data_IF_795990448737
#
_entry.id   IF_795990448737
#
_cell.length_a   1.000
_cell.length_b   1.000
_cell.length_c   1.000
_cell.angle_alpha   90.00
_cell.angle_beta   90.00
_cell.angle_gamma   90.00
#
_symmetry.space_group_name_H-M   'P 1'
#
loop_
_entity.id
_entity.type
_entity.pdbx_description
1 polymer ?
#
# COMPACT_ATOMS: atom_id res chain seq x y z
N UNK A 1 47.85 32.69 19.16
CA UNK A 1 46.92 32.11 17.97
C UNK A 1 47.08 31.08 17.44
N UNK A 2 46.69 30.16 17.83
CA UNK A 2 47.48 29.21 16.78
C UNK A 2 45.74 28.44 16.24
N UNK A 3 45.75 28.16 14.83
CA UNK A 3 44.64 27.75 14.41
C UNK A 3 44.32 26.67 14.55
N UNK A 4 43.14 26.02 14.82
CA UNK A 4 42.38 24.46 14.93
C UNK A 4 41.92 23.90 13.29
N UNK A 5 42.76 23.22 13.04
CA UNK A 5 42.53 22.23 11.46
C UNK A 5 41.17 21.69 11.63
N UNK A 6 40.24 22.20 11.23
CA UNK A 6 38.90 21.06 10.96
C UNK A 6 39.20 20.04 9.70
N UNK A 7 39.90 19.07 10.03
CA UNK A 7 39.88 17.66 9.15
C UNK A 7 40.16 16.33 9.91
N UNK A 8 38.89 16.26 10.34
CA UNK A 8 39.07 14.44 11.06
C UNK A 8 38.02 14.11 10.12
N UNK A 9 38.43 13.38 9.33
CA UNK A 9 36.98 11.89 8.48
C UNK A 9 37.18 11.34 9.45
N UNK A 10 35.29 11.18 9.52
CA UNK A 10 34.78 10.04 10.25
C UNK A 10 35.21 8.83 9.07
N UNK A 11 36.05 7.84 9.04
CA UNK A 11 36.43 6.63 8.38
C UNK A 11 35.10 5.75 9.17
N UNK A 12 34.25 5.61 8.81
CA UNK A 12 33.50 4.16 9.27
C UNK A 12 33.87 3.45 8.77
N UNK A 13 34.56 2.49 9.94
CA UNK A 13 35.17 0.78 9.68
C UNK A 13 34.64 0.04 9.20
N UNK A 14 33.72 -0.46 7.99
CA UNK A 14 32.75 -1.37 7.96
C UNK A 14 33.75 -2.28 7.71
N UNK A 15 33.74 -3.39 9.35
CA UNK A 15 34.56 -4.54 9.38
C UNK A 15 33.60 -5.75 8.31
N UNK A 16 34.27 -6.12 7.43
CA UNK A 16 34.14 -6.90 6.86
C UNK A 16 33.27 -8.44 7.43
N UNK A 17 32.43 -8.85 7.60
CA UNK A 17 32.22 -9.61 8.40
C UNK A 17 32.30 -10.88 7.08
N UNK A 18 33.37 -11.71 7.19
CA UNK A 18 33.29 -12.67 6.19
C UNK A 18 31.72 -13.49 6.52
N UNK A 19 30.92 -13.66 5.60
CA UNK A 19 29.75 -15.26 5.53
C UNK A 19 30.75 -15.88 5.75
N UNK A 20 31.07 -16.87 6.14
CA UNK A 20 31.52 -17.73 5.71
C UNK A 20 30.37 -18.84 4.92
N UNK A 21 31.29 -19.53 4.34
CA UNK A 21 30.64 -20.15 3.31
C UNK A 21 29.39 -21.41 4.42
N UNK A 22 28.35 -21.33 4.33
CA UNK A 22 27.84 -22.41 5.03
C UNK A 22 27.52 -23.47 3.90
N UNK A 23 28.40 -24.81 4.25
CA UNK A 23 28.39 -25.96 4.00
C UNK A 23 27.18 -26.90 3.52
N UNK A 24 27.06 -26.81 2.65
CA UNK A 24 25.70 -27.47 2.04
C UNK A 24 25.62 -29.47 2.62
N UNK A 25 26.48 -30.08 3.48
CA UNK A 25 26.87 -31.05 3.55
C UNK A 25 25.23 -32.01 4.72
N UNK A 26 24.19 -31.03 5.02
CA UNK A 26 23.50 -31.62 5.51
C UNK A 26 22.16 -31.74 4.94
N UNK A 27 22.11 -31.95 3.62
CA UNK A 27 20.83 -32.40 2.71
C UNK A 27 20.47 -33.58 2.74
N UNK A 28 20.78 -34.38 3.19
CA UNK A 28 20.66 -35.77 3.62
C UNK A 28 19.70 -36.87 4.33
N UNK A 29 18.64 -36.03 5.26
CA UNK A 29 18.60 -36.61 6.31
C UNK A 29 16.83 -36.60 6.69
N UNK A 30 16.36 -35.55 5.62
CA UNK A 30 14.36 -35.43 5.78
C UNK A 30 13.24 -35.99 4.73
N UNK A 31 12.82 -36.99 5.40
CA UNK A 31 11.90 -37.35 3.73
C UNK A 31 11.15 -36.04 3.59
N UNK A 32 10.91 -36.34 2.03
CA UNK A 32 9.61 -35.71 0.89
C UNK A 32 8.60 -34.60 1.71
N UNK A 33 8.20 -33.65 0.99
CA UNK A 33 7.28 -32.28 0.62
C UNK A 33 7.36 -31.43 1.83
N UNK A 34 8.58 -30.77 2.47
CA UNK A 34 8.76 -29.65 3.32
C UNK A 34 10.17 -28.67 2.71
N UNK A 35 10.64 -28.96 1.44
CA UNK A 35 11.79 -28.09 1.53
C UNK A 35 11.54 -27.15 0.50
N UNK A 36 10.20 -26.78 -0.16
CA UNK A 36 10.14 -25.61 -0.60
C UNK A 36 9.67 -24.43 0.31
N UNK A 37 10.59 -24.03 1.32
CA UNK A 37 10.73 -22.43 2.01
C UNK A 37 9.32 -21.80 1.40
N UNK A 38 7.77 -22.34 1.94
CA UNK A 38 6.94 -21.72 1.49
C UNK A 38 7.06 -19.75 1.26
N UNK A 39 7.44 -19.46 -0.12
CA UNK A 39 7.90 -18.12 -0.50
C UNK A 39 6.51 -17.39 -0.07
N UNK A 40 6.53 -17.11 1.40
CA UNK A 40 5.26 -16.03 1.19
C UNK A 40 5.29 -14.86 0.22
N UNK A 41 4.51 -15.25 -0.46
CA UNK A 41 4.10 -13.75 -2.05
C UNK A 41 3.39 -12.65 -0.86
N UNK A 42 4.11 -11.41 -1.15
CA UNK A 42 3.31 -10.47 -0.38
C UNK A 42 2.51 -9.86 -1.28
N UNK A 43 1.74 -9.17 -0.76
CA UNK A 43 0.56 -7.79 -1.05
C UNK A 43 0.44 -7.11 -0.13
N UNK A 44 -0.33 -5.66 -0.42
CA UNK A 44 -0.66 -4.98 0.21
C UNK A 44 -2.30 -4.76 0.21
N UNK A 45 -2.51 -5.44 -1.33
CA UNK A 45 -4.28 -6.04 -1.18
C UNK A 45 -5.15 -6.98 -0.24
N UNK A 46 -5.92 -6.22 0.04
CA UNK A 46 -6.84 -7.22 0.58
C UNK A 46 -7.43 -8.21 -0.09
N UNK A 47 -8.06 -7.98 -1.80
CA UNK A 47 -8.75 -8.89 -2.33
C UNK A 47 -7.82 -10.08 -2.86
N UNK A 48 -6.64 -9.48 -2.76
CA UNK A 48 -5.29 -10.79 -3.28
C UNK A 48 -4.99 -11.65 -2.02
N UNK A 49 -4.82 -11.17 -0.98
CA UNK A 49 -5.06 -12.02 0.41
C UNK A 49 -6.55 -12.70 0.16
N UNK A 50 -7.33 -12.45 -0.54
CA UNK A 50 -8.66 -13.26 -0.27
C UNK A 50 -8.72 -14.29 -1.22
N UNK A 51 -8.07 -13.72 -2.79
CA UNK A 51 -7.94 -14.32 -4.00
C UNK A 51 -7.30 -16.31 -3.55
N UNK A 52 -6.64 -16.43 -2.85
CA UNK A 52 -5.66 -16.91 -2.17
C UNK A 52 -6.77 -18.54 -1.81
N UNK A 53 -7.50 -18.46 -0.59
CA UNK A 53 -8.84 -18.84 -0.59
C UNK A 53 -9.63 -19.65 -1.27
N UNK A 54 -10.12 -18.66 -2.60
CA UNK A 54 -10.73 -18.74 -3.70
C UNK A 54 -10.36 -19.80 -4.67
N UNK A 55 -9.44 -19.91 -5.12
CA UNK A 55 -8.19 -21.11 -5.79
C UNK A 55 -7.99 -22.16 -4.66
N UNK A 56 -8.57 -22.29 -3.40
CA UNK A 56 -8.36 -23.36 -2.85
C UNK A 56 -10.12 -24.24 -2.60
N UNK A 57 -10.91 -23.39 -3.11
CA UNK A 57 -12.54 -23.53 -2.25
C UNK A 57 -12.86 -23.30 -0.83
N UNK A 58 -11.93 -22.48 -0.19
CA UNK A 58 -12.26 -22.62 1.37
C UNK A 58 -13.06 -21.17 1.25
N UNK A 59 -14.24 -21.41 2.02
CA UNK A 59 -14.93 -20.07 2.73
C UNK A 59 -14.28 -19.94 4.42
N UNK A 60 -13.54 -18.99 4.22
CA UNK A 60 -12.48 -18.14 5.45
C UNK A 60 -14.17 -17.42 6.19
N UNK A 61 -14.40 -18.38 7.53
CA UNK A 61 -15.05 -17.63 8.53
C UNK A 61 -15.22 -16.55 9.39
N UNK A 62 -16.27 -15.65 9.08
CA UNK A 62 -15.59 -14.45 9.58
C UNK A 62 -15.09 -13.01 8.40
N UNK A 63 -15.09 -14.03 7.23
CA UNK A 63 -15.06 -13.15 5.66
C UNK A 63 -16.11 -12.64 5.14
N UNK A 64 -16.63 -11.50 4.89
CA UNK A 64 -17.80 -11.29 4.03
C UNK A 64 -16.98 -10.56 2.87
N UNK A 65 -17.25 -11.04 1.56
CA UNK A 65 -17.38 -10.45 0.62
C UNK A 65 -18.50 -9.98 -0.78
N UNK A 66 -18.67 -8.97 -0.94
CA UNK A 66 -19.27 -8.18 -2.03
C UNK A 66 -18.69 -7.69 -3.42
N UNK A 67 -19.58 -7.68 -4.19
CA UNK A 67 -18.51 -7.65 -5.32
C UNK A 67 -19.53 -6.90 -5.90
N UNK A 68 -19.65 -5.58 -6.79
CA UNK A 68 -20.53 -4.98 -7.87
C UNK A 68 -19.05 -4.29 -8.85
N UNK A 69 -20.33 -4.85 -10.19
CA UNK A 69 -19.23 -4.29 -11.43
C UNK A 69 -20.09 -3.82 -12.52
N UNK A 70 -19.84 -2.13 -12.52
CA UNK A 70 -20.68 -1.40 -13.51
C UNK A 70 -19.56 -1.43 -14.98
N UNK A 71 -20.50 -2.07 -15.49
CA UNK A 71 -20.57 -2.27 -17.15
C UNK A 71 -20.05 -1.42 -18.19
N UNK A 72 -21.05 -0.29 -17.78
CA UNK A 72 -20.84 1.24 -18.06
C UNK A 72 -19.39 1.69 -18.20
N UNK A 73 -19.16 1.93 -16.98
CA UNK A 73 -17.94 2.85 -16.56
C UNK A 73 -16.70 1.64 -16.61
N UNK A 74 -16.76 0.33 -16.67
CA UNK A 74 -16.18 -0.97 -16.13
C UNK A 74 -15.41 -0.60 -15.12
N UNK A 75 -16.17 -0.56 -13.93
CA UNK A 75 -14.97 -0.61 -12.46
C UNK A 75 -16.04 -1.33 -11.44
N UNK A 76 -14.72 -2.10 -11.12
CA UNK A 76 -15.10 -3.24 -10.29
C UNK A 76 -14.98 -2.57 -9.09
N UNK A 77 -15.81 -2.97 -8.11
CA UNK A 77 -15.75 -2.83 -6.50
C UNK A 77 -15.28 -3.85 -5.78
N UNK A 78 -14.78 -4.14 -4.89
CA UNK A 78 -15.09 -5.30 -4.39
C UNK A 78 -14.79 -4.86 -2.56
N UNK A 79 -15.63 -5.43 -2.33
CA UNK A 79 -15.48 -5.11 -0.51
C UNK A 79 -15.75 -6.28 0.42
N UNK A 80 -14.43 -6.43 1.14
CA UNK A 80 -13.75 -7.32 1.97
C UNK A 80 -14.05 -6.48 3.37
N UNK A 81 -15.00 -7.58 4.22
CA UNK A 81 -15.26 -7.05 5.39
C UNK A 81 -14.54 -8.06 6.38
N UNK A 82 -13.36 -8.25 7.03
CA UNK A 82 -12.79 -8.98 8.15
C UNK A 82 -13.67 -8.75 9.90
N UNK A 83 -14.42 -8.96 9.68
CA UNK A 83 -15.47 -9.45 11.27
C UNK A 83 -14.75 -9.93 12.89
N UNK A 84 -13.87 -11.36 12.66
CA UNK A 84 -13.40 -11.98 13.17
C UNK A 84 -12.23 -12.11 13.14
N UNK A 85 -11.17 -12.07 14.71
CA UNK A 85 -10.16 -12.75 14.84
C UNK A 85 -9.90 -13.88 13.93
N UNK A 86 -10.32 -14.59 13.41
CA UNK A 86 -9.80 -15.81 12.78
C UNK A 86 -9.72 -15.93 11.32
N UNK A 87 -11.07 -14.63 10.91
CA UNK A 87 -10.91 -13.79 10.26
C UNK A 87 -9.63 -13.13 9.69
N UNK A 88 -9.07 -12.62 10.37
CA UNK A 88 -8.18 -11.88 10.17
C UNK A 88 -6.74 -12.45 10.77
N UNK A 89 -6.74 -13.36 11.57
CA UNK A 89 -5.23 -14.26 11.30
C UNK A 89 -5.32 -14.96 9.97
N UNK A 90 -5.98 -15.73 9.95
CA UNK A 90 -6.31 -16.23 8.04
C UNK A 90 -5.98 -15.41 7.40
N UNK A 91 -6.51 -14.16 6.85
CA UNK A 91 -6.37 -13.13 6.13
C UNK A 91 -4.84 -12.04 6.23
N UNK A 92 -4.46 -12.65 7.21
CA UNK A 92 -2.75 -12.21 7.31
C UNK A 92 -3.33 -10.09 7.67
N UNK A 93 -4.18 -9.84 8.16
CA UNK A 93 -5.15 -8.35 8.08
C UNK A 93 -6.04 -8.16 9.61
N UNK A 94 -6.00 -7.06 9.64
CA UNK A 94 -6.59 -6.35 10.96
C UNK A 94 -8.21 -6.95 10.70
N UNK A 95 -8.92 -6.96 11.39
CA UNK A 95 -10.41 -6.47 11.60
C UNK A 95 -10.93 -4.99 10.77
N UNK A 96 -11.73 -4.72 10.27
CA UNK A 96 -12.14 -4.06 9.55
C UNK A 96 -12.63 -3.88 7.87
N UNK A 97 -12.90 -3.18 7.22
CA UNK A 97 -13.51 -3.11 6.13
C UNK A 97 -12.08 -2.34 5.10
N UNK A 98 -12.22 -3.60 4.12
CA UNK A 98 -11.38 -3.13 2.83
C UNK A 98 -12.09 -2.73 1.59
N UNK A 99 -11.90 -1.86 1.17
CA UNK A 99 -12.66 -1.45 -0.24
C UNK A 99 -11.58 -1.40 -1.81
N UNK A 100 -11.87 -2.22 -2.67
CA UNK A 100 -11.12 -2.24 -3.86
C UNK A 100 -11.72 -1.51 -4.95
N UNK A 101 -11.10 -0.68 -5.51
CA UNK A 101 -11.74 -0.01 -6.80
C UNK A 101 -11.03 -0.85 -8.19
N UNK A 102 -11.03 -1.53 -9.26
CA UNK A 102 -10.17 -1.45 -10.05
C UNK A 102 -11.00 -1.17 -11.75
N UNK A 103 -10.16 -0.63 -12.36
CA UNK A 103 -10.64 -0.12 -13.40
C UNK A 103 -9.32 -0.06 -14.42
N UNK A 104 -9.13 -1.10 -15.69
CA UNK A 104 -8.22 -0.66 -16.52
C UNK A 104 -8.36 0.48 -17.59
N UNK A 105 -9.24 1.50 -16.94
CA UNK A 105 -9.00 3.01 -17.53
C UNK A 105 -7.98 3.72 -16.75
N UNK A 106 -7.88 3.57 -15.17
CA UNK A 106 -6.88 4.40 -14.28
C UNK A 106 -5.54 4.35 -14.56
N UNK A 107 -5.18 3.70 -15.68
CA UNK A 107 -3.88 3.55 -16.55
C UNK A 107 -3.58 4.43 -18.45
N UNK A 108 -5.28 5.03 -18.26
CA UNK A 108 -4.93 5.31 -19.27
C UNK A 108 -5.08 6.83 -19.21
N UNK A 109 -4.77 7.72 -20.57
CA UNK A 109 -5.06 9.12 -20.16
C UNK A 109 -5.48 9.95 -20.44
N UNK A 110 -7.35 9.26 -19.57
CA UNK A 110 -8.57 10.13 -20.47
C UNK A 110 -9.12 10.47 -18.96
N UNK A 111 -9.15 11.90 -18.96
CA UNK A 111 -9.79 12.65 -17.47
C UNK A 111 -11.26 12.56 -17.90
N UNK A 112 -12.26 11.73 -18.15
CA UNK A 112 -13.02 11.70 -18.29
C UNK A 112 -13.65 10.40 -17.28
N UNK A 113 -12.34 9.26 -18.11
CA UNK A 113 -12.55 8.17 -16.82
C UNK A 113 -12.07 8.58 -15.98
N UNK A 114 -10.79 9.62 -15.18
CA UNK A 114 -10.45 9.81 -13.91
C UNK A 114 -11.22 9.65 -13.08
N UNK A 115 -12.70 10.83 -13.79
CA UNK A 115 -14.03 11.59 -13.12
C UNK A 115 -14.46 10.87 -12.12
N UNK A 116 -15.37 9.14 -13.23
CA UNK A 116 -15.95 8.20 -12.99
C UNK A 116 -15.34 7.07 -11.82
N UNK A 117 -13.88 7.02 -11.84
CA UNK A 117 -13.44 6.40 -10.44
C UNK A 117 -13.44 7.47 -9.37
N UNK A 118 -13.30 8.64 -9.41
CA UNK A 118 -12.71 9.39 -8.21
C UNK A 118 -14.50 9.55 -7.60
N UNK A 119 -15.13 9.59 -8.42
CA UNK A 119 -16.82 9.90 -8.27
C UNK A 119 -16.89 8.71 -7.04
N UNK A 120 -16.72 7.08 -7.46
CA UNK A 120 -16.74 5.77 -6.73
C UNK A 120 -15.76 5.96 -5.46
N UNK A 121 -14.72 6.46 -5.81
CA UNK A 121 -13.80 6.98 -4.37
C UNK A 121 -14.37 7.70 -3.53
N UNK A 122 -14.68 8.65 -3.88
CA UNK A 122 -15.95 9.93 -3.24
C UNK A 122 -16.90 9.39 -2.40
N UNK A 123 -17.76 8.68 -3.26
CA UNK A 123 -18.69 8.07 -2.40
C UNK A 123 -18.13 7.17 -1.18
N UNK A 124 -17.34 5.92 -1.19
CA UNK A 124 -16.82 5.18 -0.35
C UNK A 124 -16.13 5.63 0.53
N UNK A 125 -15.20 7.28 0.34
CA UNK A 125 -14.42 7.88 1.25
C UNK A 125 -15.59 8.62 2.50
N UNK A 126 -17.20 9.26 1.47
CA UNK A 126 -17.80 9.78 2.55
C UNK A 126 -18.82 8.75 3.22
N UNK A 127 -18.92 7.68 2.88
CA UNK A 127 -19.83 6.52 3.97
C UNK A 127 -18.94 6.07 4.53
N UNK A 128 -17.32 6.05 4.42
CA UNK A 128 -16.54 5.76 5.60
C UNK A 128 -16.13 6.78 6.82
N UNK A 129 -16.10 8.08 6.36
CA UNK A 129 -15.61 9.00 7.01
C UNK A 129 -17.07 10.10 8.24
N UNK A 130 -17.94 9.76 7.07
CA UNK A 130 -19.25 10.45 7.27
C UNK A 130 -19.14 11.84 7.35
N UNK A 131 -18.91 12.28 6.14
CA UNK A 131 -18.58 13.62 5.55
C UNK A 131 -20.30 14.79 5.84
N UNK A 132 -21.43 14.29 6.49
CA UNK A 132 -22.50 15.05 6.23
C UNK A 132 -22.43 16.23 7.61
N UNK A 133 -21.30 16.37 8.39
CA UNK A 133 -20.99 17.53 9.09
C UNK A 133 -20.05 18.13 8.74
N UNK A 134 -19.35 19.01 9.35
CA UNK A 134 -17.72 19.79 9.16
C UNK A 134 -17.41 19.04 9.72
N UNK A 135 -16.10 18.61 9.62
CA UNK A 135 -15.16 17.86 9.63
C UNK A 135 -13.73 18.95 9.32
N UNK A 136 -12.51 18.53 10.70
CA UNK A 136 -11.10 18.82 10.42
C UNK A 136 -10.30 17.41 10.09
N UNK A 137 -9.74 17.24 9.02
CA UNK A 137 -9.16 16.87 8.08
C UNK A 137 -7.59 16.57 8.14
N UNK A 138 -7.01 15.73 8.58
CA UNK A 138 -5.63 15.48 8.60
C UNK A 138 -5.08 14.44 7.21
N UNK A 139 -4.56 15.10 5.73
CA UNK A 139 -4.16 13.73 5.10
C UNK A 139 -2.54 14.25 5.32
N UNK A 140 -2.14 12.74 5.09
CA UNK A 140 -0.84 12.41 5.29
C UNK A 140 -0.65 11.53 3.81
N UNK A 141 0.75 12.07 3.04
CA UNK A 141 1.22 11.78 1.89
C UNK A 141 2.60 10.89 2.67
N UNK A 142 2.49 9.46 2.38
CA UNK A 142 3.44 8.65 2.57
C UNK A 142 4.23 8.44 1.79
N UNK A 143 5.22 8.48 1.84
CA UNK A 143 6.37 7.84 0.97
C UNK A 143 8.05 8.90 0.55
N UNK A 144 8.68 8.27 -0.71
CA UNK A 144 9.70 9.29 -0.89
C UNK A 144 8.85 10.56 -1.99
N UNK A 145 9.27 11.78 -2.31
CA UNK A 145 9.21 12.18 -3.17
C UNK A 145 10.47 11.99 -4.46
N UNK A 146 11.71 12.04 -4.08
CA UNK A 146 12.39 11.66 -4.78
C UNK A 146 12.62 9.74 -5.43
N UNK A 147 11.36 8.90 -5.27
CA UNK A 147 11.15 7.76 -5.69
C UNK A 147 9.97 7.51 -6.52
N UNK A 148 10.04 7.81 -7.41
CA UNK A 148 8.58 7.66 -8.45
C UNK A 148 7.75 6.54 -7.97
N UNK A 149 8.11 5.69 -7.41
CA UNK A 149 6.86 4.39 -7.28
C UNK A 149 6.65 4.90 -5.77
N UNK A 150 7.09 5.44 -4.76
CA UNK A 150 6.61 5.75 -3.56
C UNK A 150 6.50 7.44 -3.84
N UNK A 151 6.12 8.09 -4.24
CA UNK A 151 5.95 9.33 -4.44
C UNK A 151 4.13 9.41 -4.40
N UNK A 152 3.48 8.46 -4.61
CA UNK A 152 1.90 8.96 -4.77
C UNK A 152 1.43 9.78 -3.64
N UNK A 153 1.62 9.37 -2.55
CA UNK A 153 1.55 10.23 -1.11
C UNK A 153 1.48 11.76 -1.14
N UNK A 154 2.96 11.69 -0.95
CA UNK A 154 3.80 13.53 -1.39
C UNK A 154 2.68 13.91 -2.68
N UNK A 155 2.46 13.62 -4.00
CA UNK A 155 2.50 14.11 -5.00
C UNK A 155 0.70 14.47 -4.91
N UNK A 156 -0.29 13.44 -3.95
CA UNK A 156 -1.26 13.91 -3.55
C UNK A 156 -1.67 14.81 -3.01
N UNK A 157 -0.67 14.95 -1.57
CA UNK A 157 -0.22 16.35 -1.31
C UNK A 157 -0.19 17.54 -1.92
N UNK A 158 0.41 17.82 -3.00
CA UNK A 158 0.98 18.58 -3.55
C UNK A 158 0.08 19.10 -4.42
N UNK A 159 -0.98 18.09 -4.93
CA UNK A 159 -2.16 18.44 -5.80
C UNK A 159 -3.41 18.89 -5.35
N UNK A 160 -3.34 18.96 -3.91
CA UNK A 160 -4.98 19.03 -3.03
C UNK A 160 -4.79 20.56 -2.26
N UNK A 161 -6.17 20.83 -2.46
CA UNK A 161 -6.40 22.46 -2.07
C UNK A 161 -6.50 22.45 -0.57
N UNK A 162 -5.71 23.12 0.49
CA UNK A 162 -5.95 22.94 1.65
C UNK A 162 -6.96 23.84 2.34
N UNK A 163 -7.96 23.88 3.09
CA UNK A 163 -8.36 24.96 3.19
C UNK A 163 -8.56 25.01 5.16
N UNK A 164 -8.06 24.29 5.77
CA UNK A 164 -7.66 24.79 7.33
C UNK A 164 -7.39 25.90 7.75
N UNK A 165 -6.64 26.99 6.99
CA UNK A 165 -5.58 28.14 7.38
C UNK A 165 -6.67 29.13 6.64
N UNK A 166 -7.75 28.70 5.48
CA UNK A 166 -8.61 29.90 5.00
C UNK A 166 -9.49 29.80 6.16
N UNK A 167 -10.17 29.05 6.73
CA UNK A 167 -11.24 28.48 8.09
C UNK A 167 -10.72 29.25 8.95
N UNK A 168 -9.43 29.57 9.56
CA UNK A 168 -9.05 30.20 10.81
C UNK A 168 -8.84 31.25 10.41
N UNK A 169 -8.23 32.08 9.40
CA UNK A 169 -7.69 33.19 8.81
C UNK A 169 -8.89 33.85 8.62
N UNK A 170 -9.83 33.38 7.75
CA UNK A 170 -10.85 34.52 7.43
C UNK A 170 -12.31 33.89 7.99
N UNK A 171 -11.90 33.33 8.71
CA UNK A 171 -13.74 33.22 9.74
C UNK A 171 -14.41 31.85 8.36
N UNK A 172 -14.33 31.58 7.64
CA UNK A 172 -15.02 30.85 6.30
C UNK A 172 -15.66 30.00 7.40
N UNK A 173 -17.00 29.80 6.70
CA UNK A 173 -18.05 28.79 7.41
C UNK A 173 -19.26 28.22 6.76
N UNK A 174 -19.41 27.30 6.45
CA UNK A 174 -20.35 26.25 6.17
C UNK A 174 -21.66 27.22 5.80
N UNK A 175 -22.26 26.91 4.66
CA UNK A 175 -23.50 27.05 4.09
C UNK A 175 -24.67 26.51 4.40
N UNK A 176 -26.02 26.67 4.02
CA UNK A 176 -26.81 25.52 3.86
C UNK A 176 -26.48 25.03 2.56
N UNK A 177 -25.97 24.79 1.38
CA UNK A 177 -25.84 24.31 0.76
C UNK A 177 -24.17 23.84 0.61
N UNK A 178 -23.55 24.29 1.05
CA UNK A 178 -22.28 23.30 1.03
C UNK A 178 -21.40 23.42 2.40
N UNK A 179 -20.94 22.09 3.07
CA UNK A 179 -20.31 21.97 4.17
C UNK A 179 -18.45 22.35 3.93
N UNK A 180 -18.14 22.91 4.75
CA UNK A 180 -16.74 23.17 4.63
C UNK A 180 -16.28 22.16 5.69
N UNK A 181 -14.96 21.55 4.86
CA UNK A 181 -13.98 20.99 5.70
C UNK A 181 -12.88 21.56 6.21
N UNK A 182 -12.47 21.46 7.34
CA UNK A 182 -10.85 22.11 7.66
C UNK A 182 -9.65 20.94 6.71
N UNK A 183 -9.82 21.25 5.88
CA UNK A 183 -8.34 20.22 5.55
C UNK A 183 -7.04 20.75 5.50
N UNK A 184 -6.31 20.22 5.86
CA UNK A 184 -4.64 20.10 6.59
C UNK A 184 -3.97 18.58 5.65
N UNK A 185 -2.68 19.03 5.30
CA UNK A 185 -1.58 17.94 5.13
C UNK A 185 -0.74 17.85 5.12
N UNK A 186 0.02 16.74 5.45
CA UNK A 186 1.74 16.55 5.40
C UNK A 186 1.99 16.04 4.78
N UNK A 187 3.70 16.25 4.26
CA UNK A 187 4.09 14.79 3.91
C UNK A 187 5.55 14.63 4.83
N UNK A 188 5.40 13.81 5.85
CA UNK A 188 6.31 13.47 6.65
C UNK A 188 7.83 12.90 6.25
N UNK A 189 7.80 12.53 4.99
CA UNK A 189 8.97 11.86 4.39
C UNK A 189 9.45 10.78 4.85
N UNK A 190 10.60 9.72 4.51
CA UNK A 190 10.77 8.47 4.86
C UNK A 190 11.70 8.71 6.28
N UNK A 191 11.84 7.74 6.97
CA UNK A 191 13.08 7.20 7.99
C UNK A 191 14.70 7.66 7.62
N UNK A 192 14.71 7.37 6.94
CA UNK A 192 16.30 7.03 5.84
C UNK A 192 16.08 8.86 5.33
N UNK A 193 15.41 9.96 5.57
CA UNK A 193 15.42 11.31 5.50
C UNK A 193 15.25 12.04 6.39
N UNK A 194 14.54 11.54 7.47
CA UNK A 194 14.13 12.51 8.55
C UNK A 194 14.93 11.82 9.99
N UNK A 195 15.18 10.73 10.02
CA UNK A 195 15.55 9.77 10.80
C UNK A 195 14.74 9.64 12.27
N UNK A 196 13.67 10.29 11.64
CA UNK A 196 12.35 9.67 12.74
C UNK A 196 11.47 8.23 11.87
N UNK A 197 10.70 8.11 12.76
CA UNK A 197 9.72 7.23 12.40
C UNK A 197 8.07 8.37 11.88
N UNK A 198 7.57 7.67 10.99
CA UNK A 198 6.76 8.55 9.99
C UNK A 198 5.73 8.48 11.33
N UNK A 199 5.06 7.34 12.38
CA UNK A 199 4.58 7.63 12.98
C UNK A 199 4.30 8.98 13.98
N UNK A 200 5.92 9.10 14.59
CA UNK A 200 6.22 10.10 15.55
C UNK A 200 6.06 11.11 15.04
N UNK A 201 6.16 11.54 13.95
CA UNK A 201 5.85 12.93 13.19
C UNK A 201 4.33 12.60 13.17
N UNK A 202 3.52 11.82 12.51
CA UNK A 202 2.12 11.98 12.64
C UNK A 202 1.68 12.17 14.03
N UNK A 203 1.83 11.42 14.88
CA UNK A 203 1.20 11.53 16.14
C UNK A 203 1.62 12.81 16.73
N UNK A 204 2.93 13.41 16.69
CA UNK A 204 3.07 15.28 17.30
C UNK A 204 2.19 16.03 15.89
N UNK A 205 1.59 15.71 15.17
CA UNK A 205 1.09 16.43 14.41
C UNK A 205 -0.48 16.59 14.46
N UNK A 206 -0.83 15.49 14.81
CA UNK A 206 -2.33 14.52 15.77
C UNK A 206 -2.70 15.35 16.57
N UNK A 207 -2.06 15.45 17.34
CA UNK A 207 -1.89 16.35 19.11
C UNK A 207 -2.34 17.59 18.83
N UNK A 208 -1.66 18.31 18.29
CA UNK A 208 -1.52 19.43 17.75
C UNK A 208 -2.68 20.00 17.05
N UNK A 209 -2.74 19.38 16.34
CA UNK A 209 -4.14 19.98 15.08
C UNK A 209 -5.46 19.37 15.11
N UNK A 210 -5.24 18.17 16.52
CA UNK A 210 -6.71 17.19 16.65
C UNK A 210 -7.88 17.18 15.41
N UNK A 211 -7.01 16.65 14.44
CA UNK A 211 -8.22 16.15 13.67
C UNK A 211 -9.60 15.44 13.65
N UNK A 212 -10.55 15.33 13.03
CA UNK A 212 -11.71 14.37 13.50
C UNK A 212 -11.12 13.56 12.35
N UNK A 213 -10.17 13.03 11.85
CA UNK A 213 -10.16 12.01 10.62
C UNK A 213 -8.64 12.14 10.30
N UNK A 214 -8.25 11.06 10.01
CA UNK A 214 -6.66 11.19 9.64
C UNK A 214 -6.73 10.39 8.01
N UNK A 215 -6.29 10.70 6.71
CA UNK A 215 -6.56 10.20 5.72
C UNK A 215 -4.99 9.69 5.15
N UNK A 216 -4.49 8.36 5.31
CA UNK A 216 -3.16 8.16 5.06
C UNK A 216 -3.25 7.87 3.72
N UNK A 217 -2.22 8.22 2.59
CA UNK A 217 -2.31 7.94 1.36
C UNK A 217 -0.68 7.43 0.82
N UNK A 218 -0.51 6.19 0.49
CA UNK A 218 0.57 5.30 0.41
C UNK A 218 0.57 5.02 -0.98
N UNK A 219 1.54 4.23 -1.71
CA UNK A 219 2.74 3.36 -2.52
C UNK A 219 2.52 2.04 -2.29
N UNK A 220 1.64 1.06 -2.75
CA UNK A 220 1.44 -0.13 -2.18
C UNK A 220 1.84 -1.12 -3.32
N UNK A 221 2.56 -2.74 -2.82
CA UNK A 221 2.66 -3.87 -3.26
C UNK A 221 1.63 -4.55 -3.54
N UNK A 222 1.51 -4.91 -5.09
CA UNK A 222 0.86 -6.05 -5.34
C UNK A 222 1.26 -7.36 -5.54
N UNK A 223 0.68 -8.49 -5.44
CA UNK A 223 0.86 -9.83 -5.99
C UNK A 223 0.98 -9.64 -7.65
N UNK A 224 -0.46 -9.55 -8.44
CA UNK A 224 -0.79 -9.25 -9.62
C UNK A 224 -0.24 -8.31 -10.09
N UNK A 225 0.50 -8.24 -11.68
CA UNK A 225 1.04 -6.72 -12.25
C UNK A 225 0.09 -6.77 -13.10
N UNK A 226 -1.40 -7.16 -12.93
CA UNK A 226 -2.37 -6.89 -13.68
C UNK A 226 -3.36 -5.49 -12.63
N UNK A 227 -2.75 -5.44 -11.84
CA UNK A 227 -3.20 -4.44 -10.38
C UNK A 227 -2.01 -3.18 -10.51
N UNK A 228 -1.55 -3.24 -11.15
CA UNK A 228 -0.52 -2.26 -10.89
C UNK A 228 -1.00 -0.68 -11.88
N UNK A 229 -1.15 0.24 -10.77
CA UNK A 229 -1.77 1.55 -11.57
C UNK A 229 -3.27 1.51 -11.76
N UNK A 230 -4.00 0.32 -11.48
CA UNK A 230 -5.31 0.06 -12.09
C UNK A 230 -5.88 -0.06 -11.13
N UNK A 231 -5.95 -0.08 -9.63
CA UNK A 231 -6.58 -0.56 -8.49
C UNK A 231 -5.92 0.59 -8.00
N UNK A 232 -7.22 0.86 -6.64
CA UNK A 232 -7.49 2.12 -5.64
C UNK A 232 -8.10 0.99 -4.01
N UNK A 233 -7.31 1.01 -3.27
CA UNK A 233 -7.63 0.49 -1.98
C UNK A 233 -7.83 0.99 -0.95
N UNK A 234 -9.17 1.27 -0.25
CA UNK A 234 -9.63 1.92 0.88
C UNK A 234 -9.85 1.31 1.93
N UNK A 235 -9.24 1.86 3.18
CA UNK A 235 -9.26 0.74 3.95
C UNK A 235 -9.63 1.77 5.43
N UNK A 236 -10.46 1.27 6.69
CA UNK A 236 -10.79 1.87 7.62
C UNK A 236 -10.00 1.43 9.04
N UNK A 237 -9.01 0.51 8.61
CA UNK A 237 -7.72 0.20 9.69
C UNK A 237 -6.72 0.72 9.53
N UNK A 238 -6.61 1.64 9.19
CA UNK A 238 -4.98 2.34 9.11
C UNK A 238 -4.49 1.96 7.52
N UNK A 239 -3.28 2.26 7.93
CA UNK A 239 -2.04 1.64 6.76
C UNK A 239 -0.69 1.45 7.77
N UNK A 240 -0.13 0.40 7.33
CA UNK A 240 1.40 0.08 7.77
C UNK A 240 2.42 0.32 7.20
N UNK A 241 3.08 1.50 6.94
CA UNK A 241 3.93 1.87 5.76
C UNK A 241 5.05 0.78 5.56
N UNK A 242 5.24 0.60 4.12
CA UNK A 242 6.23 -0.56 3.66
C UNK A 242 5.76 -1.74 4.09
N UNK A 243 5.23 -2.20 4.16
CA UNK A 243 4.62 -3.56 4.63
C UNK A 243 4.27 -4.86 3.83
N UNK A 244 4.07 -3.98 2.51
CA UNK A 244 3.93 -5.38 1.42
C UNK A 244 5.50 -5.37 0.79
N UNK A 245 6.21 -4.51 1.44
CA UNK A 245 7.86 -4.70 1.07
C UNK A 245 8.87 -5.48 2.38
N UNK A 246 7.86 -5.82 3.23
CA UNK A 246 8.75 -6.39 4.28
C UNK A 246 9.45 -5.50 5.14
N UNK A 247 8.97 -4.47 5.34
CA UNK A 247 9.29 -3.28 6.60
C UNK A 247 8.41 -3.40 7.47
N UNK A 248 8.91 -3.60 9.01
CA UNK A 248 7.64 -3.75 10.19
C UNK A 248 8.35 -2.51 10.57
N UNK A 249 7.24 -1.48 10.46
CA UNK A 249 6.96 -0.13 10.83
C UNK A 249 5.96 0.34 12.00
N UNK A 250 6.26 1.25 12.32
CA UNK A 250 4.67 1.50 13.20
C UNK A 250 3.12 2.01 12.41
N UNK A 251 2.10 1.18 12.68
CA UNK A 251 1.23 1.57 11.73
C UNK A 251 0.59 2.82 12.25
N UNK A 252 0.17 3.54 11.50
CA UNK A 252 -1.12 4.66 10.96
C UNK A 252 -2.42 4.15 11.01
N UNK A 253 -2.60 3.75 12.27
CA UNK A 253 -4.15 3.12 13.03
C UNK A 253 -4.52 4.07 13.63
N UNK A 254 -6.26 3.64 14.23
CA UNK A 254 -6.12 4.25 15.21
C UNK A 254 -6.41 4.35 16.66
N UNK A 255 -5.89 2.64 16.45
CA UNK A 255 -5.21 2.96 18.35
C UNK A 255 -3.84 3.30 18.44
N UNK A 256 -3.45 3.22 17.69
CA UNK A 256 -1.56 4.44 17.70
C UNK A 256 -2.08 5.59 17.47
N UNK A 257 -3.05 6.17 16.71
CA UNK A 257 -3.46 7.88 17.17
C UNK A 257 -4.33 8.17 17.46
N UNK A 258 -5.55 7.67 18.05
CA UNK A 258 -6.36 7.98 18.77
C UNK A 258 -7.83 8.94 18.37
N UNK A 259 -7.59 8.71 16.79
CA UNK A 259 -8.16 9.61 15.66
C UNK A 259 -8.67 8.51 14.85
N UNK A 260 -9.67 8.14 14.12
CA UNK A 260 -9.98 7.65 13.46
C UNK A 260 -9.02 7.11 11.81
N UNK A 261 -8.66 6.39 11.62
CA UNK A 261 -7.52 6.60 10.31
C UNK A 261 -8.27 5.55 9.17
N UNK A 262 -8.40 6.55 7.91
CA UNK A 262 -8.32 5.93 6.43
C UNK A 262 -7.25 5.74 5.75
N UNK A 263 -6.91 4.52 5.22
CA UNK A 263 -6.04 4.41 4.37
C UNK A 263 -5.77 4.11 2.77
N UNK A 264 -5.76 4.93 1.97
CA UNK A 264 -5.74 5.23 1.16
C UNK A 264 -4.22 4.25 -0.09
N UNK A 265 -4.39 3.20 -0.59
CA UNK A 265 -3.88 2.90 -1.34
C UNK A 265 -3.31 2.32 -2.57
N UNK A 266 -2.90 2.54 -3.58
CA UNK A 266 -2.36 2.24 -5.22
C UNK A 266 -1.27 1.59 -5.07
N UNK A 267 -1.33 0.18 -5.46
CA UNK A 267 -0.16 -0.43 -6.09
C UNK A 267 0.76 -0.05 -7.27
N UNK A 268 1.59 0.52 -6.81
CA UNK A 268 3.06 1.15 -8.36
C UNK A 268 3.95 0.14 -8.28
N UNK A 269 4.26 -1.15 -7.11
CA UNK A 269 4.84 -2.12 -7.32
C UNK A 269 4.24 -3.38 -7.35
N UNK A 270 5.34 -4.37 -7.95
CA UNK A 270 5.25 -5.75 -7.50
C UNK A 270 6.60 -6.59 -7.57
N UNK A 271 6.61 -7.89 -6.64
CA UNK A 271 7.69 -8.27 -6.70
C UNK A 271 7.96 -9.55 -8.25
N UNK A 272 9.56 -8.96 -8.45
CA UNK A 272 10.25 -9.47 -9.48
C UNK A 272 9.94 -10.97 -9.65
N UNK A 273 10.04 -11.89 -8.42
CA UNK A 273 9.82 -13.13 -8.08
C UNK A 273 8.49 -13.35 -8.56
N UNK A 274 7.63 -12.97 -8.30
CA UNK A 274 6.56 -12.97 -8.62
C UNK A 274 6.23 -12.84 -10.32
N UNK A 275 6.62 -11.76 -10.66
CA UNK A 275 6.32 -12.01 -11.90
C UNK A 275 6.62 -12.77 -12.97
N UNK A 276 8.16 -13.61 -12.81
CA UNK A 276 8.61 -14.76 -13.36
C UNK A 276 7.60 -15.96 -13.04
N UNK A 277 7.78 -15.78 -11.84
CA UNK A 277 6.06 -16.82 -11.40
C UNK A 277 4.62 -17.18 -11.96
N UNK A 278 4.36 -16.23 -12.30
CA UNK A 278 2.81 -15.75 -13.09
C UNK A 278 3.20 -16.27 -14.55
N UNK A 279 4.29 -15.64 -14.92
CA UNK A 279 4.95 -15.51 -16.81
C UNK A 279 5.13 -17.39 -16.58
N UNK A 280 5.65 -17.84 -15.93
CA UNK A 280 6.16 -18.86 -16.13
C UNK A 280 4.84 -19.90 -15.82
N UNK A 281 3.87 -19.77 -14.46
CA UNK A 281 2.96 -20.56 -14.35
C UNK A 281 1.43 -20.30 -15.83
N UNK A 282 1.75 -19.55 -16.45
CA UNK A 282 0.72 -19.59 -17.50
C UNK A 282 1.22 -20.12 -18.86
N UNK A 283 2.90 -19.80 -18.81
CA UNK A 283 3.28 -20.96 -19.60
C UNK A 283 2.83 -22.80 -19.68
N UNK A 284 2.90 -22.40 -18.24
CA UNK A 284 3.04 -24.27 -18.01
C UNK A 284 1.20 -24.94 -18.55
N UNK A 285 0.21 -23.54 -17.71
CA UNK A 285 -1.08 -23.74 -18.31
C UNK A 285 -1.23 -24.47 -19.93
N UNK A 286 -0.32 -23.73 -20.68
CA UNK A 286 -0.30 -23.71 -22.11
C UNK A 286 0.20 -25.29 -22.64
N UNK A 287 0.57 -25.93 -21.70
CA UNK A 287 2.17 -27.06 -22.06
C UNK A 287 1.53 -28.87 -21.68
N UNK A 288 0.68 -28.31 -20.82
CA UNK A 288 -0.20 -29.70 -20.01
C UNK A 288 0.14 -30.67 -19.79
N UNK A 289 1.72 -30.28 -19.22
CA UNK A 289 2.44 -31.34 -18.37
C UNK A 289 2.82 -31.04 -17.10
N UNK A 290 2.58 -32.11 -15.78
CA UNK A 290 2.46 -31.55 -14.28
C UNK A 290 3.80 -31.79 -14.13
N UNK A 291 4.60 -32.51 -14.95
CA UNK A 291 6.04 -32.51 -14.19
C UNK A 291 6.66 -31.53 -14.56
N UNK A 292 6.62 -30.29 -15.40
CA UNK A 292 7.30 -29.64 -15.62
C UNK A 292 6.63 -28.39 -14.38
N UNK A 293 5.95 -28.36 -13.47
CA UNK A 293 5.71 -27.22 -12.58
C UNK A 293 7.05 -27.12 -12.05
N UNK A 294 6.98 -28.25 -11.11
CA UNK A 294 8.33 -28.06 -10.41
C UNK A 294 9.41 -27.84 -10.62
N UNK A 295 9.88 -28.39 -12.03
CA UNK A 295 11.49 -28.24 -12.75
C UNK A 295 11.10 -26.21 -12.83
N UNK A 296 10.09 -25.71 -13.13
CA UNK A 296 10.14 -24.26 -13.62
C UNK A 296 10.02 -23.56 -12.04
N UNK A 297 9.66 -24.17 -10.89
CA UNK A 297 9.24 -23.44 -9.24
C UNK A 297 10.87 -23.53 -9.33
N UNK A 298 12.33 -24.21 -9.23
CA UNK A 298 13.06 -24.56 -9.29
C UNK A 298 14.25 -23.17 -10.06
N UNK A 299 13.55 -22.88 -11.24
CA UNK A 299 14.55 -22.06 -12.42
C UNK A 299 14.89 -20.38 -11.68
N UNK A 300 13.41 -20.03 -10.84
CA UNK A 300 13.61 -18.93 -10.22
C UNK A 300 14.42 -18.10 -9.33
N UNK A 301 15.49 -17.48 -10.02
CA UNK A 301 16.50 -17.04 -8.77
C UNK A 301 16.33 -16.61 -7.75
N UNK A 302 17.18 -16.82 -7.23
CA UNK A 302 16.96 -16.82 -5.71
C UNK A 302 16.63 -14.46 -5.31
N UNK A 303 17.58 -14.51 -6.19
CA UNK A 303 18.06 -12.96 -6.68
C UNK A 303 16.61 -12.38 -6.82
N UNK A 304 15.72 -12.84 -7.45
CA UNK A 304 14.53 -12.12 -7.57
C UNK A 304 13.70 -11.88 -6.53
N UNK A 305 13.64 -12.21 -5.27
CA UNK A 305 13.11 -12.53 -3.86
C UNK A 305 13.45 -11.34 -3.66
N UNK A 306 12.85 -10.35 -3.57
CA UNK A 306 12.42 -9.04 -2.77
C UNK A 306 12.95 -7.73 -3.87
N UNK A 307 12.78 -8.18 -5.08
CA UNK A 307 13.35 -7.20 -6.20
C UNK A 307 11.83 -6.37 -6.71
N UNK A 308 11.51 -5.43 -6.45
CA UNK A 308 10.31 -4.79 -7.00
C UNK A 308 10.95 -4.12 -7.88
N UNK A 309 9.83 -4.55 -9.14
CA UNK A 309 9.51 -3.81 -10.22
C UNK A 309 8.54 -2.59 -10.28
N UNK A 310 8.48 -1.23 -11.36
CA UNK A 310 7.54 -0.61 -11.24
C UNK A 310 7.30 -0.58 -13.11
N UNK A 311 6.10 -0.18 -13.57
CA UNK A 311 5.84 0.15 -14.96
C UNK A 311 6.60 1.47 -15.38
N UNK A 312 6.65 1.55 -16.33
CA UNK A 312 7.16 2.66 -17.45
C UNK A 312 6.40 3.54 -17.38
N UNK A 313 5.32 3.64 -16.89
CA UNK A 313 4.08 5.09 -16.86
C UNK A 313 3.88 4.87 -15.54
N UNK A 314 4.44 5.09 -14.72
CA UNK A 314 4.32 4.96 -13.14
C UNK A 314 4.25 6.27 -12.70
N UNK A 315 4.88 7.32 -13.36
CA UNK A 315 4.72 8.94 -13.47
C UNK A 315 4.04 9.43 -13.87
N UNK A 316 3.41 8.96 -15.28
CA UNK A 316 1.88 9.49 -16.16
C UNK A 316 0.68 9.42 -14.74
N UNK A 317 0.77 7.81 -14.83
CA UNK A 317 -0.26 7.51 -13.90
C UNK A 317 -0.50 7.92 -12.87
N UNK A 318 0.54 8.23 -11.86
CA UNK A 318 0.59 9.36 -10.62
C UNK A 318 0.30 10.76 -11.00
N UNK A 319 0.45 11.50 -12.06
CA UNK A 319 0.02 12.91 -12.53
C UNK A 319 -1.53 12.16 -12.10
N UNK A 320 -2.49 11.52 -12.53
CA UNK A 320 -3.55 11.50 -13.26
C UNK A 320 -4.22 10.86 -11.48
N UNK A 321 -3.51 10.37 -10.72
CA UNK A 321 -4.17 10.16 -9.50
C UNK A 321 -4.18 11.32 -8.66
N UNK A 322 -3.27 12.29 -9.10
CA UNK A 322 -2.97 13.19 -7.53
C UNK A 322 -3.83 14.48 -8.65
#
# INVERSE_FOLDING_TARGET
>A
MKGMNCNEKYILHIENSRAEPVIWENLGKYGGTDMLGTYKIRTDLAVEARERFTEDNVEVRGVEVQEDYNEEKDIRTTVVKITTENGARAMGRPQGTYITIESEGLSAPDEDYHREVSEELSRHLRQLIGLEKEKSVLIVGLGNPGITADSLGPEVIGNLHMTRHLIREYGLKSTEKQILHAISGIVPGVMGQTGMETSEIVEGVVEITRPDVVIAVDALAARNTRRLNRTIQITDTGITPGSGVGNHRNGLTEENLNVKVIGIGVPTVVDAATIVHDSMAHLLETLDEAEQKEFLEEMISPHLHGMFVTPKDVDETIKYLS
#
